data_IF_977741625433
#
_entry.id   IF_977741625433
#
_cell.length_a   1.000
_cell.length_b   1.000
_cell.length_c   1.000
_cell.angle_alpha   90.00
_cell.angle_beta   90.00
_cell.angle_gamma   90.00
#
_symmetry.space_group_name_H-M   'P 1'
#
loop_
_entity.id
_entity.type
_entity.pdbx_description
1 polymer ?
#
# COMPACT_ATOMS: atom_id res chain seq x y z
N UNK A 1 17.07 30.21 -35.45
CA UNK A 1 16.71 29.91 -33.98
C UNK A 1 15.88 29.08 -33.46
N UNK A 2 14.62 28.92 -33.72
CA UNK A 2 13.47 27.97 -33.03
C UNK A 2 14.07 26.68 -32.94
N UNK A 3 14.65 26.41 -33.74
CA UNK A 3 14.92 24.82 -33.94
C UNK A 3 15.74 24.18 -33.12
N UNK A 4 16.79 25.18 -32.77
CA UNK A 4 17.72 24.39 -31.87
C UNK A 4 17.16 23.75 -30.04
N UNK A 5 16.41 25.46 -29.87
CA UNK A 5 15.53 25.51 -28.62
C UNK A 5 14.89 24.81 -27.91
N UNK A 6 13.73 23.56 -29.53
CA UNK A 6 13.05 22.24 -29.19
C UNK A 6 13.84 21.49 -28.91
N UNK A 7 15.21 20.93 -29.63
CA UNK A 7 15.43 19.93 -29.40
C UNK A 7 16.40 19.80 -27.83
N UNK A 8 16.89 20.99 -27.49
CA UNK A 8 16.91 21.66 -26.12
C UNK A 8 15.96 21.04 -25.26
N UNK A 9 14.84 21.36 -25.28
CA UNK A 9 13.19 21.16 -24.64
C UNK A 9 13.56 19.43 -24.61
N UNK A 10 13.59 18.79 -25.55
CA UNK A 10 13.46 17.22 -25.74
C UNK A 10 14.16 16.75 -24.93
N UNK A 11 15.45 16.81 -24.95
CA UNK A 11 16.94 16.12 -23.93
C UNK A 11 16.70 16.40 -22.65
N UNK A 12 16.13 18.02 -22.12
CA UNK A 12 15.77 18.19 -20.77
C UNK A 12 14.80 17.27 -19.79
N UNK A 13 13.70 16.95 -21.19
CA UNK A 13 12.29 16.06 -20.47
C UNK A 13 12.97 14.67 -20.17
N UNK A 14 13.90 13.96 -21.61
CA UNK A 14 14.06 12.98 -21.05
C UNK A 14 15.02 13.08 -20.64
N UNK A 15 16.31 13.52 -19.82
CA UNK A 15 17.09 13.60 -18.46
C UNK A 15 16.18 13.54 -17.27
N UNK A 16 14.89 14.21 -17.09
CA UNK A 16 13.82 14.36 -16.04
C UNK A 16 13.33 12.86 -15.95
N UNK A 17 12.96 12.11 -16.88
CA UNK A 17 12.23 11.14 -16.71
C UNK A 17 12.95 10.25 -16.53
N UNK A 18 14.39 10.10 -17.02
CA UNK A 18 15.75 9.40 -16.61
C UNK A 18 15.66 9.40 -15.28
N UNK A 19 15.89 10.72 -14.25
CA UNK A 19 16.06 10.59 -12.87
C UNK A 19 14.96 10.21 -11.92
N UNK A 20 13.57 10.46 -12.90
CA UNK A 20 12.20 10.05 -12.03
C UNK A 20 12.39 8.69 -12.13
N UNK A 21 12.62 7.89 -13.06
CA UNK A 21 12.56 6.15 -13.49
C UNK A 21 13.84 5.67 -11.91
N UNK A 22 14.70 6.50 -12.46
CA UNK A 22 16.36 5.73 -11.01
C UNK A 22 15.78 6.65 -10.05
N UNK A 23 15.15 7.34 -8.77
CA UNK A 23 14.15 7.72 -7.99
C UNK A 23 13.18 6.74 -7.77
N UNK A 24 12.29 6.10 -8.19
CA UNK A 24 11.23 5.18 -8.32
C UNK A 24 11.79 3.65 -8.23
N UNK A 25 12.42 3.24 -8.97
CA UNK A 25 13.68 2.02 -8.68
C UNK A 25 13.89 1.93 -7.19
N UNK A 26 14.96 3.34 -6.38
CA UNK A 26 15.30 2.93 -5.18
C UNK A 26 14.37 2.98 -4.60
N UNK A 27 12.78 3.60 -4.65
CA UNK A 27 12.04 3.62 -3.24
C UNK A 27 11.08 2.51 -3.35
N UNK A 28 11.34 2.10 -4.50
CA UNK A 28 10.20 0.50 -4.73
C UNK A 28 11.78 -0.59 -4.04
N UNK A 29 13.30 -0.49 -4.35
CA UNK A 29 13.85 -1.49 -3.53
C UNK A 29 13.92 -0.99 -2.07
N UNK A 30 13.70 0.06 -1.31
CA UNK A 30 13.86 -0.09 0.08
C UNK A 30 12.65 -0.04 0.73
N UNK A 31 11.27 -0.21 0.23
CA UNK A 31 9.88 -0.75 0.49
C UNK A 31 9.67 -2.13 0.50
N UNK A 32 10.33 -2.63 -0.80
CA UNK A 32 10.75 -4.06 -0.22
C UNK A 32 11.69 -4.80 0.49
N UNK A 33 12.88 -4.45 1.23
CA UNK A 33 13.51 -4.30 2.08
C UNK A 33 13.00 -3.94 3.36
N UNK A 34 12.56 -2.85 3.41
CA UNK A 34 11.49 -2.73 4.43
C UNK A 34 10.41 -3.85 5.36
N UNK A 35 9.77 -4.06 3.80
CA UNK A 35 8.73 -4.88 4.85
C UNK A 35 9.42 -6.54 4.87
N UNK A 36 10.57 -6.85 4.22
CA UNK A 36 11.41 -8.66 5.04
C UNK A 36 11.44 -7.50 5.81
N UNK A 37 11.92 -6.62 6.89
CA UNK A 37 12.68 -6.33 8.17
C UNK A 37 11.59 -6.52 9.51
N UNK A 38 10.06 -5.82 8.53
CA UNK A 38 9.33 -5.39 9.86
C UNK A 38 7.94 -5.40 9.13
N UNK A 39 7.87 -6.42 9.16
CA UNK A 39 6.31 -6.66 8.52
C UNK A 39 5.28 -6.28 9.77
N UNK A 40 3.69 -5.68 8.70
CA UNK A 40 2.86 -4.94 9.61
C UNK A 40 1.87 -6.39 10.19
N UNK A 41 2.52 -6.34 11.32
CA UNK A 41 1.82 -7.47 12.24
C UNK A 41 0.49 -6.96 13.28
N UNK A 42 -0.48 -7.39 13.10
CA UNK A 42 -1.37 -7.19 14.19
C UNK A 42 -2.22 -9.20 14.92
N UNK A 43 -2.12 -8.56 16.39
CA UNK A 43 -3.35 -9.92 16.42
C UNK A 43 -4.44 -9.41 17.42
N UNK A 44 -6.03 -10.86 17.39
CA UNK A 44 -6.99 -9.92 18.07
C UNK A 44 -7.84 -11.16 18.12
N UNK A 45 -8.82 -10.83 18.67
CA UNK A 45 -9.54 -11.63 19.13
C UNK A 45 -11.10 -11.33 18.34
N UNK A 46 -11.98 -12.53 17.91
CA UNK A 46 -12.88 -12.11 16.93
C UNK A 46 -14.11 -13.13 16.69
N UNK A 47 -15.34 -12.86 16.55
CA UNK A 47 -16.52 -13.76 16.40
C UNK A 47 -17.42 -13.39 15.41
N UNK A 48 -17.48 -14.92 14.77
CA UNK A 48 -17.58 -14.76 13.00
C UNK A 48 -19.02 -15.42 13.51
N UNK A 49 -19.95 -15.00 12.69
CA UNK A 49 -21.33 -15.51 12.42
C UNK A 49 -21.32 -15.78 11.20
N UNK A 50 -21.84 -17.04 10.94
CA UNK A 50 -21.79 -17.30 9.06
C UNK A 50 -23.17 -17.88 8.98
N UNK A 51 -23.92 -17.43 8.38
CA UNK A 51 -25.34 -17.91 7.56
C UNK A 51 -25.01 -18.32 6.12
N UNK A 52 -26.16 -18.72 5.60
CA UNK A 52 -25.82 -19.20 4.24
C UNK A 52 -25.50 -17.91 3.57
N UNK A 53 -26.51 -16.65 3.33
CA UNK A 53 -26.26 -15.48 2.33
C UNK A 53 -25.07 -14.66 2.92
N UNK A 54 -24.98 -14.59 4.52
CA UNK A 54 -24.36 -13.32 5.24
C UNK A 54 -22.87 -14.17 6.05
N UNK A 55 -21.74 -13.62 5.58
CA UNK A 55 -20.82 -13.45 6.98
C UNK A 55 -20.37 -12.00 8.07
N UNK A 56 -21.00 -12.24 8.58
CA UNK A 56 -20.72 -10.91 9.90
C UNK A 56 -19.48 -11.31 10.51
N UNK A 57 -18.76 -10.71 11.00
CA UNK A 57 -17.44 -10.66 11.43
C UNK A 57 -17.04 -9.80 12.77
N UNK A 58 -17.05 -9.75 13.65
CA UNK A 58 -16.65 -8.94 14.97
C UNK A 58 -15.11 -9.14 15.55
N UNK A 59 -13.81 -8.21 14.94
CA UNK A 59 -12.78 -8.26 15.27
C UNK A 59 -12.46 -7.43 15.93
N UNK A 60 -11.76 -7.50 17.59
CA UNK A 60 -11.48 -6.55 17.71
C UNK A 60 -9.37 -6.80 17.75
N UNK A 61 -8.78 -5.71 16.92
CA UNK A 61 -7.56 -5.88 16.75
C UNK A 61 -6.75 -5.34 17.39
N UNK A 62 -5.38 -5.62 17.99
CA UNK A 62 -4.44 -4.48 18.60
C UNK A 62 -2.90 -4.89 17.55
N UNK A 63 -2.96 -4.16 16.81
CA UNK A 63 -1.60 -3.76 15.87
C UNK A 63 -0.31 -3.43 16.79
N UNK A 64 0.51 -4.60 16.59
CA UNK A 64 2.20 -4.89 17.25
C UNK A 64 2.93 -4.43 16.59
N UNK A 65 3.43 -4.24 15.26
CA UNK A 65 4.20 -3.74 14.14
C UNK A 65 3.55 -3.38 13.23
N UNK A 66 3.70 -1.93 13.05
CA UNK A 66 3.32 -1.39 11.86
C UNK A 66 4.05 -0.38 10.84
N UNK A 67 4.02 -0.32 9.70
CA UNK A 67 4.74 0.56 8.75
C UNK A 67 4.34 2.09 9.12
N UNK A 68 5.49 3.06 8.85
CA UNK A 68 4.74 4.41 8.56
C UNK A 68 3.59 4.88 7.99
N UNK A 69 3.69 4.58 6.56
CA UNK A 69 2.55 4.15 5.45
C UNK A 69 1.29 3.25 6.10
N UNK A 70 1.25 2.07 7.23
CA UNK A 70 0.25 1.76 7.55
C UNK A 70 -1.43 2.07 7.97
N UNK A 71 -2.40 2.37 7.48
CA UNK A 71 -3.84 3.03 8.14
C UNK A 71 -3.91 2.20 9.16
N UNK A 72 -3.11 2.28 10.43
CA UNK A 72 -3.44 1.91 11.62
C UNK A 72 -5.45 1.59 12.20
N UNK A 73 -5.68 1.13 12.13
CA UNK A 73 -7.34 0.34 13.07
C UNK A 73 -7.11 0.16 14.41
N UNK A 74 -6.99 0.62 14.88
CA UNK A 74 -6.73 0.27 16.93
C UNK A 74 -8.13 0.02 17.11
N UNK A 75 -8.47 -1.32 17.88
CA UNK A 75 -9.87 -1.37 18.36
C UNK A 75 -10.69 -2.62 17.64
N UNK A 76 -12.16 -2.13 17.46
CA UNK A 76 -13.33 -3.24 17.28
C UNK A 76 -13.38 -2.49 15.16
N UNK A 77 -13.22 -4.12 14.28
CA UNK A 77 -13.67 -3.61 13.32
C UNK A 77 -14.31 -4.89 12.86
N UNK A 78 -15.62 -4.31 11.86
CA UNK A 78 -16.43 -4.69 11.74
C UNK A 78 -17.15 -5.33 10.49
N UNK A 79 -16.75 -6.53 9.94
CA UNK A 79 -17.01 -7.29 8.70
C UNK A 79 -17.98 -7.51 8.26
N UNK A 80 -18.31 -7.33 7.01
CA UNK A 80 -19.59 -7.70 6.45
C UNK A 80 -19.81 -8.59 5.00
N UNK A 81 -19.77 -9.73 4.40
CA UNK A 81 -19.87 -10.66 3.62
C UNK A 81 -20.94 -11.01 3.57
N UNK A 82 -21.66 -11.16 1.93
CA UNK A 82 -22.59 -11.46 0.93
C UNK A 82 -22.07 -12.36 0.53
N UNK A 83 -22.25 -13.76 -0.23
CA UNK A 83 -22.45 -14.73 -1.02
C UNK A 83 -23.19 -14.92 -1.79
N UNK A 84 -23.77 -14.37 -2.79
CA UNK A 84 -24.75 -15.05 -3.82
C UNK A 84 -24.51 -16.50 -4.82
N UNK A 85 -25.07 -17.58 -4.49
CA UNK A 85 -24.52 -18.73 -5.38
C UNK A 85 -25.95 -18.41 -5.95
#
# INVERSE_FOLDING_TARGET
>A
FVRGELIGAHNVTLLSFGIIRLLLAQRILSSIFSLTRAPSVSTGVGIVYRSSILRLEVNFCLPLVATTSDKLKKGLQLGLGFNFW
#
